data_IF_707591801405
#
_entry.id   IF_707591801405
#
_cell.length_a   1.000
_cell.length_b   1.000
_cell.length_c   1.000
_cell.angle_alpha   90.00
_cell.angle_beta   90.00
_cell.angle_gamma   90.00
#
_symmetry.space_group_name_H-M   'P 1'
#
loop_
_entity.id
_entity.type
_entity.pdbx_description
1 polymer ?
#
# COMPACT_ATOMS: atom_id res chain seq x y z
N UNK A 1 12.16 -10.50 -33.25
CA UNK A 1 11.42 -11.56 -32.81
C UNK A 1 10.62 -10.65 -31.36
N UNK A 2 9.31 -11.06 -31.74
CA UNK A 2 8.24 -10.96 -30.56
C UNK A 2 8.64 -11.43 -29.35
N UNK A 3 8.72 -10.10 -27.83
CA UNK A 3 8.86 -10.73 -26.74
C UNK A 3 7.86 -11.92 -26.44
N UNK A 4 7.97 -12.55 -25.71
CA UNK A 4 6.93 -13.42 -25.36
C UNK A 4 6.76 -13.06 -23.40
N UNK A 5 5.55 -12.93 -23.22
CA UNK A 5 5.48 -12.86 -21.25
C UNK A 5 4.72 -14.32 -20.79
N UNK A 6 5.45 -14.35 -19.85
CA UNK A 6 4.99 -15.49 -19.28
C UNK A 6 4.31 -15.03 -18.16
N UNK A 7 2.65 -15.07 -17.68
CA UNK A 7 2.35 -14.60 -16.24
C UNK A 7 2.34 -16.17 -15.25
N UNK A 8 2.11 -15.63 -14.03
CA UNK A 8 1.93 -16.10 -12.67
C UNK A 8 1.08 -15.84 -12.18
N UNK A 9 -0.23 -16.76 -12.18
CA UNK A 9 -1.20 -16.18 -11.83
C UNK A 9 -2.29 -17.26 -10.82
N UNK A 10 -2.85 -16.77 -9.74
CA UNK A 10 -3.67 -17.25 -8.76
C UNK A 10 -4.80 -17.81 -9.38
N UNK A 11 -5.90 -18.82 -8.21
CA UNK A 11 -7.30 -19.24 -9.00
C UNK A 11 -8.17 -17.98 -9.56
N UNK A 12 -8.05 -16.82 -8.80
CA UNK A 12 -8.40 -15.43 -9.17
C UNK A 12 -8.33 -14.45 -10.74
N UNK A 13 -6.94 -15.26 -10.69
CA UNK A 13 -6.20 -14.63 -11.91
C UNK A 13 -5.67 -13.12 -12.00
N UNK A 14 -4.97 -12.71 -10.46
CA UNK A 14 -3.88 -11.88 -9.91
C UNK A 14 -2.52 -12.38 -10.00
N UNK A 15 -1.58 -11.58 -10.53
CA UNK A 15 0.01 -12.05 -10.54
C UNK A 15 0.55 -12.14 -9.06
N UNK A 16 0.79 -13.39 -9.17
CA UNK A 16 1.44 -13.68 -7.59
C UNK A 16 2.97 -13.62 -7.85
N UNK A 17 3.54 -13.16 -8.96
CA UNK A 17 4.79 -12.62 -8.86
C UNK A 17 5.25 -11.89 -9.90
N UNK A 18 6.41 -11.51 -10.46
CA UNK A 18 6.25 -10.27 -11.49
C UNK A 18 6.57 -11.10 -13.03
N UNK A 19 5.76 -10.96 -13.98
CA UNK A 19 6.01 -11.20 -15.36
C UNK A 19 7.29 -11.45 -15.56
N UNK A 20 7.36 -12.18 -16.53
CA UNK A 20 8.76 -13.14 -17.34
C UNK A 20 8.30 -12.58 -18.49
N UNK A 21 9.56 -11.61 -19.18
CA UNK A 21 10.01 -11.75 -20.52
C UNK A 21 10.52 -12.00 -21.36
N UNK A 22 10.43 -13.10 -22.23
CA UNK A 22 11.18 -14.08 -22.26
C UNK A 22 11.26 -13.86 -24.35
N UNK A 23 12.69 -14.21 -24.96
CA UNK A 23 12.60 -14.09 -26.26
C UNK A 23 12.49 -15.23 -27.02
N UNK A 24 13.12 -16.45 -26.27
CA UNK A 24 12.54 -17.96 -26.49
C UNK A 24 12.21 -18.84 -25.68
N UNK A 25 11.80 -19.64 -25.91
CA UNK A 25 10.73 -20.37 -24.78
C UNK A 25 11.59 -21.72 -25.01
N UNK A 26 12.44 -22.26 -24.32
CA UNK A 26 12.34 -23.96 -24.42
C UNK A 26 11.73 -24.80 -23.21
N UNK A 27 11.34 -25.80 -24.36
CA UNK A 27 9.98 -26.43 -23.62
C UNK A 27 10.88 -27.81 -23.18
N UNK A 28 10.09 -28.46 -22.34
CA UNK A 28 9.53 -28.06 -21.14
C UNK A 28 9.99 -27.23 -20.55
N UNK A 29 9.32 -25.99 -20.14
CA UNK A 29 9.66 -24.54 -19.24
C UNK A 29 9.45 -25.30 -17.48
N UNK A 30 10.00 -25.50 -16.52
CA UNK A 30 9.67 -25.39 -15.18
C UNK A 30 8.33 -23.88 -14.65
N UNK A 31 7.63 -23.88 -14.25
CA UNK A 31 7.25 -22.84 -13.47
C UNK A 31 6.70 -23.13 -12.26
N UNK A 32 7.93 -23.41 -11.43
CA UNK A 32 7.61 -23.39 -9.91
C UNK A 32 8.01 -22.16 -9.53
N UNK A 33 6.78 -21.91 -8.56
CA UNK A 33 6.62 -20.85 -7.54
C UNK A 33 6.81 -21.31 -6.17
N UNK A 34 7.24 -20.87 -5.25
CA UNK A 34 7.61 -21.35 -3.70
C UNK A 34 6.19 -21.23 -3.33
N UNK A 35 5.63 -22.74 -2.70
CA UNK A 35 4.72 -22.48 -1.59
C UNK A 35 3.34 -22.08 -2.44
N UNK A 36 2.95 -22.23 -3.60
CA UNK A 36 1.66 -22.65 -4.62
C UNK A 36 2.25 -23.61 -5.20
N UNK A 37 1.05 -24.65 -5.81
CA UNK A 37 0.59 -25.41 -6.80
C UNK A 37 0.06 -25.20 -7.95
N UNK A 38 0.58 -25.46 -9.10
CA UNK A 38 0.19 -25.35 -10.11
C UNK A 38 -1.03 -26.17 -10.49
N UNK A 39 -2.25 -25.40 -11.18
CA UNK A 39 -3.87 -26.03 -11.49
C UNK A 39 -4.20 -26.49 -12.45
N UNK A 40 -3.45 -25.98 -13.03
CA UNK A 40 -3.71 -26.02 -14.57
C UNK A 40 -2.82 -25.81 -15.69
N UNK A 41 -3.03 -26.23 -16.76
CA UNK A 41 -1.64 -26.59 -17.65
C UNK A 41 -1.31 -24.81 -18.35
N UNK A 42 -0.18 -25.12 -18.74
CA UNK A 42 0.28 -24.11 -19.35
C UNK A 42 -0.28 -23.27 -20.77
N UNK A 43 -1.04 -22.05 -20.75
CA UNK A 43 -2.04 -21.91 -21.79
C UNK A 43 -1.05 -20.73 -22.57
N UNK A 44 -1.61 -21.13 -23.77
CA UNK A 44 -0.99 -19.65 -24.55
C UNK A 44 -1.83 -19.14 -25.27
N UNK A 45 -2.17 -17.54 -25.35
CA UNK A 45 -3.00 -16.74 -25.49
C UNK A 45 -2.35 -15.98 -26.89
N UNK A 46 -2.55 -16.39 -28.04
CA UNK A 46 -1.76 -16.07 -29.29
C UNK A 46 -1.91 -14.52 -29.62
N UNK A 47 -3.20 -13.89 -28.90
CA UNK A 47 -3.38 -12.34 -29.64
C UNK A 47 -2.60 -11.31 -28.78
N UNK A 48 -2.08 -11.79 -27.18
CA UNK A 48 -0.72 -11.26 -26.67
C UNK A 48 0.27 -11.79 -26.52
N UNK A 49 0.72 -12.66 -27.28
CA UNK A 49 2.14 -13.44 -27.21
C UNK A 49 2.53 -13.93 -25.87
N UNK A 50 1.66 -14.76 -25.05
CA UNK A 50 1.56 -15.11 -23.95
C UNK A 50 1.37 -16.12 -23.28
N UNK A 51 1.89 -16.80 -22.11
CA UNK A 51 1.56 -18.06 -21.80
C UNK A 51 1.62 -17.42 -20.24
N UNK A 52 0.33 -18.35 -19.69
CA UNK A 52 -0.44 -18.29 -18.20
C UNK A 52 -0.29 -19.62 -17.73
N UNK A 53 0.55 -19.46 -16.59
CA UNK A 53 0.16 -20.64 -15.60
C UNK A 53 -0.24 -20.38 -14.58
N UNK A 54 -1.54 -21.03 -14.08
CA UNK A 54 -2.24 -20.89 -12.95
C UNK A 54 -2.34 -21.77 -11.76
N UNK A 55 -2.30 -21.30 -10.96
CA UNK A 55 -1.75 -21.33 -9.43
C UNK A 55 -2.81 -21.55 -8.19
N UNK A 56 -2.81 -22.30 -6.86
CA UNK A 56 -3.49 -22.19 -6.49
C UNK A 56 -2.11 -22.15 -4.79
N UNK A 57 -2.29 -21.71 -3.91
CA UNK A 57 -1.80 -21.67 -2.57
C UNK A 57 -1.87 -22.79 -1.79
N UNK A 58 -0.55 -23.76 -1.46
CA UNK A 58 -0.62 -24.98 -0.65
C UNK A 58 -0.88 -25.04 0.79
N UNK A 59 -1.02 -23.69 1.30
CA UNK A 59 -1.35 -23.55 2.76
C UNK A 59 -2.63 -23.08 2.47
N UNK A 60 -3.30 -23.14 3.68
CA UNK A 60 -4.86 -22.34 3.88
C UNK A 60 -4.18 -20.90 4.66
N UNK A 61 -4.43 -19.63 3.77
CA UNK A 61 -4.01 -17.94 4.26
C UNK A 61 -4.54 -17.57 5.13
N UNK A 62 -5.29 -18.04 5.76
CA UNK A 62 -6.31 -17.42 6.93
C UNK A 62 -5.10 -18.04 8.21
N UNK A 63 -5.12 -19.08 8.20
CA UNK A 63 -4.83 -20.15 9.19
C UNK A 63 -3.07 -19.42 9.21
N UNK A 64 -2.49 -18.69 8.32
CA UNK A 64 -0.52 -18.45 8.65
C UNK A 64 -1.27 -17.02 9.23
N UNK A 65 -2.35 -16.28 8.71
CA UNK A 65 -2.58 -14.59 9.17
C UNK A 65 -2.45 -15.07 10.48
N UNK A 66 -3.80 -15.78 10.91
CA UNK A 66 -4.31 -15.98 12.47
C UNK A 66 -2.76 -16.30 13.27
N UNK A 67 -1.80 -17.32 13.03
CA UNK A 67 -0.73 -17.15 12.90
C UNK A 67 0.35 -16.16 13.25
N UNK A 68 0.07 -15.50 12.79
CA UNK A 68 1.60 -14.27 12.28
C UNK A 68 1.08 -12.88 13.67
N UNK A 69 2.12 -12.30 14.33
CA UNK A 69 1.72 -11.28 15.07
C UNK A 69 1.93 -10.01 14.65
N UNK A 70 2.00 -9.66 12.81
CA UNK A 70 1.69 -8.82 12.36
C UNK A 70 1.22 -9.18 11.46
N UNK A 71 0.59 -8.39 11.05
CA UNK A 71 -0.30 -8.51 9.28
C UNK A 71 0.07 -6.93 8.84
N UNK A 72 0.80 -6.88 7.12
CA UNK A 72 0.69 -5.51 6.64
C UNK A 72 -0.21 -5.97 5.05
N UNK A 73 -0.29 -4.54 4.48
CA UNK A 73 -0.58 -4.50 3.34
C UNK A 73 0.01 -4.05 2.62
N UNK A 74 0.06 -4.18 1.32
CA UNK A 74 0.93 -3.32 0.80
C UNK A 74 0.56 -3.63 -1.14
N UNK A 75 0.94 -3.16 -1.96
CA UNK A 75 1.03 -3.10 -3.35
C UNK A 75 2.20 -3.50 -4.36
N UNK A 76 2.40 -4.31 -5.16
CA UNK A 76 3.58 -4.69 -5.59
C UNK A 76 3.41 -4.57 -7.53
N UNK A 77 3.70 -4.01 -7.79
CA UNK A 77 3.79 -3.51 -9.96
C UNK A 77 4.60 -4.44 -9.90
N UNK A 78 3.54 -5.59 -10.51
CA UNK A 78 4.14 -7.08 -11.35
C UNK A 78 4.36 -7.02 -12.96
N UNK A 79 4.39 -6.29 -13.47
CA UNK A 79 4.67 -5.89 -15.20
C UNK A 79 6.08 -5.44 -15.20
N UNK A 80 6.69 -5.18 -14.11
CA UNK A 80 8.08 -4.49 -13.82
C UNK A 80 8.89 -5.30 -13.13
N UNK A 81 9.98 -5.77 -13.59
CA UNK A 81 11.32 -6.57 -12.76
C UNK A 81 11.37 -5.75 -11.70
N UNK A 82 12.06 -6.55 -10.43
CA UNK A 82 13.34 -5.89 -9.32
C UNK A 82 14.11 -6.47 -10.18
N UNK A 83 14.76 -4.93 -10.12
CA UNK A 83 16.45 -4.90 -10.48
C UNK A 83 17.20 -4.28 -9.56
N UNK A 84 18.36 -5.22 -9.19
CA UNK A 84 19.18 -4.97 -8.20
C UNK A 84 18.74 -4.06 -7.11
N UNK A 85 17.44 -4.76 -6.45
CA UNK A 85 16.90 -4.37 -5.42
C UNK A 85 15.95 -3.14 -5.25
N UNK A 86 15.52 -2.50 -6.66
CA UNK A 86 15.24 -1.16 -7.05
C UNK A 86 13.46 -2.09 -7.40
N UNK A 87 12.59 -1.11 -7.83
CA UNK A 87 11.39 -2.07 -8.91
C UNK A 87 11.02 -0.12 -9.05
N UNK A 88 10.46 -0.19 -10.23
CA UNK A 88 10.18 1.03 -11.36
C UNK A 88 8.62 1.01 -10.77
N UNK A 89 7.97 2.66 -10.53
CA UNK A 89 6.82 2.31 -10.94
C UNK A 89 6.70 2.18 -11.95
N UNK A 90 5.41 1.58 -12.91
CA UNK A 90 4.99 1.88 -14.23
C UNK A 90 3.93 2.89 -13.66
N UNK A 91 3.52 3.27 -12.75
CA UNK A 91 2.38 4.56 -13.05
C UNK A 91 2.76 5.82 -13.67
N UNK A 92 3.71 6.25 -14.43
CA UNK A 92 4.22 7.26 -15.37
C UNK A 92 4.72 6.74 -16.34
N UNK A 93 4.17 5.40 -16.70
CA UNK A 93 4.66 4.31 -17.81
C UNK A 93 3.05 3.71 -17.99
N UNK A 94 2.10 4.40 -16.98
CA UNK A 94 0.70 3.80 -17.01
C UNK A 94 -0.30 4.83 -16.58
N UNK A 95 -0.31 6.11 -17.20
CA UNK A 95 -1.33 6.62 -17.39
C UNK A 95 -2.61 6.13 -18.28
N UNK A 96 -3.40 6.13 -18.40
CA UNK A 96 -4.51 5.49 -18.70
C UNK A 96 -4.25 6.82 -19.39
N UNK A 97 -4.28 6.46 -21.42
CA UNK A 97 -4.76 7.62 -22.31
C UNK A 97 -6.17 7.65 -22.33
N UNK A 98 -6.76 8.40 -23.06
CA UNK A 98 -8.55 8.71 -23.06
C UNK A 98 -9.03 7.36 -24.22
N UNK A 99 -7.95 6.41 -23.90
CA UNK A 99 -8.55 5.02 -24.93
C UNK A 99 -8.87 3.97 -24.29
N UNK A 100 -8.56 4.20 -22.74
CA UNK A 100 -8.63 2.47 -22.19
C UNK A 100 -7.98 1.80 -21.97
N UNK A 101 -6.70 1.44 -22.13
CA UNK A 101 -5.30 0.83 -22.22
C UNK A 101 -4.73 1.02 -20.82
N UNK A 102 -5.22 -0.11 -19.75
CA UNK A 102 -4.11 -0.01 -18.73
C UNK A 102 -2.89 -1.01 -18.66
N UNK A 103 -1.48 -0.07 -18.24
CA UNK A 103 -0.59 -0.55 -18.65
C UNK A 103 0.43 -1.35 -17.34
N UNK A 104 -0.42 -0.56 -15.93
CA UNK A 104 0.32 -1.13 -14.39
C UNK A 104 -0.76 -2.10 -14.06
N UNK A 105 -0.21 -3.23 -13.47
CA UNK A 105 -0.78 -4.04 -12.58
C UNK A 105 -0.19 -3.95 -11.16
N UNK A 106 -0.67 -3.21 -10.20
CA UNK A 106 -0.26 -3.07 -9.09
C UNK A 106 -1.37 -3.81 -8.42
N UNK A 107 -0.50 -5.22 -7.86
CA UNK A 107 -1.14 -6.42 -7.27
C UNK A 107 -1.16 -6.17 -5.86
N UNK A 108 -2.36 -6.23 -5.14
CA UNK A 108 -2.19 -6.35 -3.56
C UNK A 108 -1.13 -7.26 -2.94
N UNK A 109 -0.76 -7.26 -2.00
CA UNK A 109 0.40 -8.21 -1.39
C UNK A 109 -0.28 -8.26 0.23
N UNK A 110 -0.72 -8.99 1.08
CA UNK A 110 -0.51 -9.43 2.42
C UNK A 110 0.78 -9.71 2.82
N UNK A 111 1.29 -8.97 3.99
CA UNK A 111 2.50 -9.30 4.36
C UNK A 111 2.42 -10.06 5.50
N UNK A 112 3.34 -10.74 6.20
CA UNK A 112 2.93 -11.54 7.39
C UNK A 112 4.10 -12.13 8.19
N UNK A 113 4.24 -11.27 9.26
CA UNK A 113 5.41 -11.81 10.33
C UNK A 113 5.29 -11.53 11.80
N UNK A 114 6.52 -12.33 12.72
CA UNK A 114 6.35 -11.70 13.86
C UNK A 114 6.79 -10.99 14.18
N UNK A 115 7.51 -9.98 12.97
CA UNK A 115 8.05 -8.78 13.81
C UNK A 115 7.68 -7.63 11.80
N UNK A 116 7.22 -6.61 12.31
CA UNK A 116 7.52 -5.52 10.91
C UNK A 116 8.38 -5.37 10.27
N UNK A 117 9.38 -5.52 11.11
CA UNK A 117 10.86 -5.52 10.17
C UNK A 117 11.60 -6.65 9.24
N UNK A 118 11.00 -8.07 9.64
CA UNK A 118 11.20 -9.45 9.12
C UNK A 118 9.31 -9.88 8.70
N UNK A 119 9.09 -9.34 7.33
CA UNK A 119 7.19 -9.61 6.87
C UNK A 119 8.14 -10.66 5.58
N UNK A 120 6.85 -11.26 5.35
CA UNK A 120 7.01 -12.14 4.28
C UNK A 120 5.75 -11.77 3.44
N UNK A 121 5.60 -12.18 1.82
CA UNK A 121 4.27 -12.19 1.25
C UNK A 121 3.65 -13.17 1.51
N UNK A 122 2.26 -13.38 1.84
CA UNK A 122 0.95 -14.42 2.37
C UNK A 122 1.25 -15.04 0.97
N UNK A 123 1.15 -16.47 0.69
CA UNK A 123 0.12 -17.25 -0.59
C UNK A 123 -0.83 -16.87 -0.52
N UNK A 124 -1.73 -16.77 -1.35
CA UNK A 124 -3.27 -16.62 -1.07
C UNK A 124 -3.41 -16.48 -2.51
N UNK A 125 -4.82 -16.66 -2.78
CA UNK A 125 -5.48 -16.07 -3.93
C UNK A 125 -5.97 -14.59 -4.18
N UNK A 126 -5.13 -14.00 -4.60
CA UNK A 126 -5.51 -12.35 -4.30
C UNK A 126 -6.64 -11.66 -5.36
N UNK A 127 -7.08 -10.58 -5.24
CA UNK A 127 -7.93 -9.98 -6.23
C UNK A 127 -7.72 -9.68 -7.42
N UNK A 128 -8.29 -10.16 -8.50
CA UNK A 128 -7.82 -9.43 -10.11
C UNK A 128 -8.27 -8.09 -10.38
N UNK A 129 -7.66 -7.28 -9.15
CA UNK A 129 -8.12 -5.94 -9.52
C UNK A 129 -6.92 -4.76 -9.61
N UNK A 130 -6.77 -3.73 -9.60
CA UNK A 130 -5.58 -2.97 -9.20
C UNK A 130 -5.77 -2.39 -8.22
N UNK A 131 -4.71 -2.50 -6.79
CA UNK A 131 -4.81 -2.06 -5.83
C UNK A 131 -3.21 -1.20 -5.40
N UNK A 132 -3.87 0.29 -5.04
CA UNK A 132 -2.86 1.03 -4.62
C UNK A 132 -2.91 1.94 -3.37
N UNK A 133 -1.90 1.69 -2.75
CA UNK A 133 -1.91 2.36 -1.49
C UNK A 133 -2.94 1.68 -0.30
N UNK A 134 -2.75 0.94 0.21
CA UNK A 134 -3.88 -0.49 0.56
C UNK A 134 -3.88 0.21 1.96
N UNK A 135 -4.77 -0.19 2.71
CA UNK A 135 -4.65 -0.41 4.69
C UNK A 135 -6.03 -1.57 4.59
N UNK A 136 -5.52 -1.97 5.73
CA UNK A 136 -6.18 -3.01 6.00
C UNK A 136 -6.87 -2.92 7.49
N UNK A 137 -8.20 -3.60 7.99
CA UNK A 137 -9.03 -3.22 9.47
C UNK A 137 -9.67 -4.59 9.38
N UNK A 138 -9.77 -4.76 10.49
CA UNK A 138 -10.85 -6.36 10.79
C UNK A 138 -11.72 -5.79 11.85
N UNK A 139 -13.09 -5.93 11.28
CA UNK A 139 -13.95 -5.72 12.33
C UNK A 139 -14.89 -7.03 11.93
N UNK A 140 -15.22 -7.64 13.57
CA UNK A 140 -16.16 -9.21 13.49
C UNK A 140 -14.98 -10.33 12.83
N UNK A 141 -15.46 -10.88 12.12
CA UNK A 141 -14.98 -11.97 11.25
C UNK A 141 -13.94 -11.49 9.78
N UNK A 142 -14.83 -10.17 9.37
CA UNK A 142 -13.91 -9.68 7.88
C UNK A 142 -13.23 -8.88 8.24
N UNK A 143 -12.06 -9.11 6.95
CA UNK A 143 -11.06 -8.04 6.94
C UNK A 143 -11.50 -7.15 5.64
N UNK A 144 -11.30 -6.20 6.06
CA UNK A 144 -11.45 -5.22 5.16
C UNK A 144 -9.80 -4.26 4.57
N UNK A 145 -10.31 -4.25 2.78
CA UNK A 145 -9.09 -3.44 2.63
C UNK A 145 -9.49 -2.23 2.01
N UNK A 146 -8.87 -1.36 2.32
CA UNK A 146 -9.19 0.25 1.47
C UNK A 146 -7.93 0.34 0.89
N UNK A 147 -8.14 0.83 -0.39
CA UNK A 147 -6.84 1.38 -1.12
C UNK A 147 -7.73 2.79 -1.85
N UNK A 148 -6.57 3.29 -2.87
CA UNK A 148 -6.64 4.25 -3.41
C UNK A 148 -8.05 4.05 -4.64
N UNK A 149 -9.26 4.54 -4.41
CA UNK A 149 -10.74 4.33 -5.16
C UNK A 149 -11.34 3.40 -5.19
N UNK A 150 -10.75 2.79 -3.74
CA UNK A 150 -11.43 1.64 -3.97
C UNK A 150 -11.73 0.62 -2.17
N UNK A 151 -12.53 -0.29 -2.27
CA UNK A 151 -12.75 -1.00 -0.73
C UNK A 151 -13.16 -2.60 -1.42
N UNK A 152 -12.69 -3.49 -0.48
CA UNK A 152 -12.96 -4.88 -0.57
C UNK A 152 -13.08 -5.55 0.54
N UNK A 153 -13.76 -6.55 0.92
CA UNK A 153 -13.13 -7.34 2.15
C UNK A 153 -13.47 -8.94 2.20
N UNK A 154 -12.89 -9.72 2.61
CA UNK A 154 -12.38 -10.84 2.49
C UNK A 154 -12.46 -11.84 4.51
N UNK A 155 -12.85 -12.54 4.35
CA UNK A 155 -13.15 -13.66 5.55
C UNK A 155 -12.26 -14.74 5.47
N UNK A 156 -11.05 -15.06 4.59
CA UNK A 156 -10.09 -16.06 4.35
C UNK A 156 -9.09 -16.17 3.70
N UNK A 157 -8.73 -14.60 2.97
CA UNK A 157 -7.60 -14.10 1.87
C UNK A 157 -7.84 -15.03 0.86
N UNK A 158 -8.63 -15.60 0.39
CA UNK A 158 -8.77 -16.58 -0.92
C UNK A 158 -9.66 -16.11 -1.63
N UNK A 159 -11.26 -15.32 -1.25
CA UNK A 159 -12.36 -14.73 -1.77
C UNK A 159 -12.33 -13.22 -1.86
N UNK A 160 -12.68 -12.51 -2.60
CA UNK A 160 -12.78 -10.98 -2.03
C UNK A 160 -14.14 -10.83 -2.55
N UNK A 161 -14.58 -9.93 -1.70
CA UNK A 161 -16.42 -9.03 -2.06
C UNK A 161 -15.77 -7.87 -2.45
N UNK A 162 -15.38 -7.12 -4.05
CA UNK A 162 -15.62 -5.76 -4.17
C UNK A 162 -17.12 -4.71 -2.93
N UNK A 163 -16.69 -3.94 -2.75
CA UNK A 163 -17.67 -3.13 -1.87
C UNK A 163 -17.45 -1.86 -2.52
N UNK A 164 -18.69 -1.27 -3.50
CA UNK A 164 -18.98 0.10 -3.21
C UNK A 164 -18.26 1.11 -3.28
N UNK A 165 -17.20 2.00 -3.80
CA UNK A 165 -16.86 2.87 -3.24
C UNK A 165 -17.16 4.38 -4.49
N UNK A 166 -18.09 5.25 -3.58
CA UNK A 166 -18.15 6.14 -4.11
C UNK A 166 -17.61 7.65 -4.04
N UNK A 167 -17.55 8.32 -5.35
CA UNK A 167 -17.14 9.73 -5.23
C UNK A 167 -17.52 10.87 -4.05
N UNK A 168 -16.78 11.52 -3.74
CA UNK A 168 -16.72 11.99 -2.39
C UNK A 168 -17.07 13.80 -2.93
N UNK A 169 -18.48 14.39 -2.93
CA UNK A 169 -18.90 15.44 -3.31
C UNK A 169 -17.92 16.74 -2.92
N UNK A 170 -17.79 17.51 -4.22
CA UNK A 170 -16.89 18.54 -3.94
C UNK A 170 -15.58 18.47 -4.20
N UNK A 171 -15.24 17.38 -4.53
CA UNK A 171 -13.68 16.70 -4.24
C UNK A 171 -13.98 16.42 -5.85
N UNK A 172 -12.14 16.05 -6.29
CA UNK A 172 -11.47 15.83 -7.12
C UNK A 172 -11.64 14.15 -7.38
N UNK A 173 -12.30 13.18 -7.73
CA UNK A 173 -12.71 12.08 -7.24
C UNK A 173 -10.92 11.76 -7.91
N UNK A 174 -10.50 11.63 -9.33
CA UNK A 174 -8.93 11.57 -9.87
C UNK A 174 -7.88 11.79 -8.79
N UNK A 175 -8.10 12.76 -7.38
CA UNK A 175 -6.89 13.12 -6.30
C UNK A 175 -7.37 12.38 -5.07
N UNK A 176 -8.24 11.46 -5.13
CA UNK A 176 -8.65 10.81 -3.75
C UNK A 176 -7.14 9.74 -3.62
N UNK A 177 -6.14 10.02 -2.58
CA UNK A 177 -5.32 9.06 -2.88
C UNK A 177 -4.81 8.54 -1.62
N UNK A 178 -3.94 7.36 -1.04
CA UNK A 178 -3.78 6.73 0.20
C UNK A 178 -4.68 7.10 1.19
N UNK A 179 -6.05 6.21 0.82
CA UNK A 179 -6.95 5.96 2.23
C UNK A 179 -6.14 5.19 3.03
N UNK A 180 -6.53 5.71 4.61
CA UNK A 180 -6.36 4.48 5.78
C UNK A 180 -7.41 4.47 6.59
N UNK A 181 -7.49 3.03 7.60
CA UNK A 181 -8.07 3.23 8.34
C UNK A 181 -7.87 4.16 9.62
N UNK A 182 -8.60 4.18 10.63
CA UNK A 182 -8.30 4.64 11.25
C UNK A 182 -9.31 4.21 13.10
N UNK A 183 -8.72 3.80 13.97
CA UNK A 183 -8.83 3.43 14.96
C UNK A 183 -9.39 4.78 15.95
N UNK A 184 -10.63 4.87 16.47
CA UNK A 184 -10.58 6.38 17.11
C UNK A 184 -10.48 5.87 19.15
N UNK A 185 -10.24 6.42 19.81
CA UNK A 185 -9.86 6.42 20.79
C UNK A 185 -11.44 6.29 21.68
N UNK A 186 -12.46 6.46 20.51
CA UNK A 186 -13.78 6.24 21.06
C UNK A 186 -15.00 5.18 20.56
N UNK A 187 -13.83 4.50 19.92
CA UNK A 187 -14.30 2.93 19.86
C UNK A 187 -14.73 2.68 18.96
N UNK A 188 -14.66 3.75 17.39
CA UNK A 188 -15.81 3.85 16.37
C UNK A 188 -13.98 3.66 15.27
N UNK A 189 -14.59 3.45 14.30
CA UNK A 189 -13.85 3.76 13.19
C UNK A 189 -14.03 4.56 12.27
N UNK A 190 -12.42 4.71 11.62
CA UNK A 190 -12.73 5.95 10.75
C UNK A 190 -12.03 5.91 9.42
N UNK A 191 -12.27 6.25 8.43
CA UNK A 191 -11.19 6.24 7.14
C UNK A 191 -10.39 7.74 7.39
N UNK A 192 -9.08 8.15 6.87
CA UNK A 192 -8.55 9.34 6.41
C UNK A 192 -8.09 9.30 5.22
N UNK A 193 -7.80 10.43 4.27
CA UNK A 193 -8.14 9.87 2.97
C UNK A 193 -7.06 11.51 2.56
N UNK A 194 -5.88 11.64 1.57
CA UNK A 194 -5.14 12.89 0.84
C UNK A 194 -6.63 13.27 -0.49
N UNK A 195 -7.16 14.28 -0.54
CA UNK A 195 -7.85 14.38 -1.53
C UNK A 195 -7.92 16.07 -1.93
N UNK A 196 -8.33 16.29 -3.20
CA UNK A 196 -8.45 17.76 -3.65
C UNK A 196 -9.53 18.36 -3.99
N UNK A 197 -9.89 18.97 -2.87
CA UNK A 197 -10.86 19.81 -3.55
C UNK A 197 -10.92 20.44 -5.23
N UNK A 198 -12.64 20.31 -5.61
CA UNK A 198 -12.19 20.77 -7.66
C UNK A 198 -11.73 21.96 -7.30
N UNK A 199 -10.89 22.31 -7.96
CA UNK A 199 -10.29 23.77 -8.55
C UNK A 199 -9.17 24.01 -7.62
N UNK A 200 -9.06 23.48 -6.57
CA UNK A 200 -7.77 23.58 -5.88
C UNK A 200 -6.29 22.63 -6.85
N UNK A 201 -5.10 22.89 -6.08
CA UNK A 201 -4.13 22.45 -6.82
C UNK A 201 -3.22 21.77 -5.70
N UNK A 202 -3.71 22.01 -4.34
CA UNK A 202 -3.42 21.15 -3.10
C UNK A 202 -3.67 20.28 -2.82
N UNK A 203 -3.64 18.97 -1.92
CA UNK A 203 -4.36 18.18 -1.24
C UNK A 203 -4.53 18.50 0.09
N UNK A 204 -5.67 17.96 0.72
CA UNK A 204 -6.21 18.55 2.33
C UNK A 204 -6.26 17.07 2.62
N UNK A 205 -6.00 16.93 3.79
CA UNK A 205 -6.39 15.49 4.50
C UNK A 205 -7.48 15.43 5.27
N UNK A 206 -8.97 14.54 4.69
CA UNK A 206 -10.35 14.56 5.13
C UNK A 206 -10.04 13.23 5.72
N UNK A 207 -10.88 13.67 6.95
CA UNK A 207 -11.41 11.96 7.78
C UNK A 207 -12.91 11.84 7.49
N UNK A 208 -13.86 10.73 7.47
CA UNK A 208 -14.80 10.18 8.27
C UNK A 208 -14.97 9.16 8.59
N UNK A 209 -16.84 8.63 9.14
CA UNK A 209 -16.78 7.84 9.48
C UNK A 209 -16.43 6.27 8.89
N UNK A 210 -16.17 5.26 9.72
CA UNK A 210 -16.34 3.95 9.02
C UNK A 210 -17.09 2.66 9.55
N UNK A 211 -17.72 2.01 9.32
CA UNK A 211 -18.66 0.85 9.87
C UNK A 211 -19.11 -0.02 8.93
N UNK A 212 -18.13 -1.11 9.34
CA UNK A 212 -19.06 -2.88 8.43
C UNK A 212 -19.20 -2.54 6.85
N UNK A 213 -18.37 -2.07 6.46
CA UNK A 213 -17.76 -1.77 4.62
C UNK A 213 -18.69 -0.63 4.53
N UNK A 214 -19.47 0.06 5.41
CA UNK A 214 -19.98 1.35 4.99
C UNK A 214 -18.96 2.47 5.20
N UNK A 215 -18.42 3.61 4.42
CA UNK A 215 -18.20 4.85 4.25
C UNK A 215 -19.06 5.78 4.46
N UNK A 216 -18.67 6.79 5.73
CA UNK A 216 -19.78 7.98 5.98
C UNK A 216 -19.41 8.81 4.93
N UNK A 217 -20.45 9.54 4.95
CA UNK A 217 -20.59 10.84 3.73
C UNK A 217 -20.39 11.88 4.16
N UNK A 218 -20.30 12.09 5.38
CA UNK A 218 -19.80 13.60 6.53
C UNK A 218 -18.02 13.50 6.65
N UNK A 219 -17.22 14.12 5.63
CA UNK A 219 -16.17 14.23 6.03
C UNK A 219 -16.17 15.57 5.99
N UNK A 220 -14.69 15.61 7.22
CA UNK A 220 -14.07 16.66 7.81
C UNK A 220 -12.83 16.80 7.60
N UNK A 221 -12.01 18.11 7.64
CA UNK A 221 -10.73 18.33 6.98
C UNK A 221 -9.92 18.46 8.74
N UNK A 222 -8.74 17.52 8.38
CA UNK A 222 -8.16 17.53 9.61
C UNK A 222 -7.55 19.15 9.89
N UNK A 223 -7.20 19.72 11.19
CA UNK A 223 -7.23 20.96 11.09
C UNK A 223 -5.93 20.64 12.17
N UNK A 224 -5.05 22.46 12.08
CA UNK A 224 -4.09 22.99 12.51
C UNK A 224 -3.12 23.53 11.71
N UNK A 225 -2.11 23.02 11.96
CA UNK A 225 -0.38 24.00 11.04
C UNK A 225 -0.06 22.96 9.91
N UNK A 226 -0.75 22.66 9.30
CA UNK A 226 -0.98 21.34 8.57
C UNK A 226 -0.11 21.98 7.46
N UNK A 227 1.40 21.08 6.33
CA UNK A 227 1.63 21.89 5.70
C UNK A 227 0.71 22.21 3.95
N UNK A 228 0.80 23.31 3.54
CA UNK A 228 0.41 23.45 2.54
C UNK A 228 0.58 22.19 1.02
N UNK A 229 -0.23 21.49 0.76
CA UNK A 229 -0.64 20.51 -0.27
C UNK A 229 0.25 18.81 0.93
N UNK A 230 -0.57 18.35 1.24
CA UNK A 230 -0.49 16.99 2.00
C UNK A 230 -0.81 16.02 1.88
N UNK A 231 -0.22 14.91 1.50
CA UNK A 231 -0.57 13.69 1.24
C UNK A 231 -0.17 12.30 2.19
N UNK A 232 -0.60 11.32 1.82
CA UNK A 232 -0.30 10.23 2.50
C UNK A 232 -0.81 10.18 3.81
N UNK A 233 -1.89 10.09 4.27
CA UNK A 233 -2.15 10.48 5.90
C UNK A 233 -1.97 9.33 6.91
N UNK A 234 -1.04 9.14 7.59
CA UNK A 234 -1.13 8.30 8.50
C UNK A 234 -1.84 8.43 10.37
N UNK A 235 -2.78 7.64 11.00
CA UNK A 235 -3.53 8.55 11.96
C UNK A 235 -3.76 7.33 12.94
N UNK A 236 -2.26 7.71 14.41
CA UNK A 236 -2.64 6.76 15.54
C UNK A 236 -3.48 7.20 16.90
N UNK A 237 -4.10 6.50 17.18
CA UNK A 237 -4.49 6.98 18.71
C UNK A 237 -3.36 6.50 19.77
N UNK A 238 -2.46 6.86 20.19
CA UNK A 238 -1.55 6.24 21.80
C UNK A 238 -1.47 7.21 22.80
N UNK A 239 -0.97 6.65 23.82
CA UNK A 239 -0.58 7.27 25.17
C UNK A 239 -1.38 8.18 25.19
N UNK A 240 -2.93 8.74 24.43
CA UNK A 240 -3.57 9.46 25.34
C UNK A 240 -3.76 10.56 24.17
N UNK A 241 -3.32 10.53 23.29
CA UNK A 241 -3.10 11.50 21.75
C UNK A 241 -3.31 11.00 20.40
N UNK A 242 -3.65 11.67 19.96
CA UNK A 242 -3.18 11.51 18.00
C UNK A 242 -2.29 11.83 17.58
N UNK A 243 -1.59 10.49 17.10
CA UNK A 243 -0.65 10.94 16.19
C UNK A 243 -0.90 11.10 14.75
N UNK A 244 -0.85 11.93 14.22
CA UNK A 244 -0.93 12.72 12.55
C UNK A 244 0.65 12.12 11.85
N UNK A 245 0.68 11.66 10.62
CA UNK A 245 1.94 11.55 9.98
C UNK A 245 1.43 11.80 8.42
N UNK A 246 2.10 12.57 7.94
CA UNK A 246 1.51 13.01 6.19
C UNK A 246 2.97 12.79 5.56
N UNK A 247 2.85 13.00 4.35
CA UNK A 247 4.11 13.93 3.33
C UNK A 247 3.65 15.55 2.72
N UNK A 248 4.76 15.94 3.19
CA UNK A 248 4.64 17.67 2.36
C UNK A 248 4.93 17.32 1.10
N UNK A 249 4.05 17.49 -0.13
CA UNK A 249 4.61 17.68 -1.48
C UNK A 249 5.55 18.47 -1.45
N UNK A 250 5.62 19.65 -1.38
CA UNK A 250 6.55 20.80 -1.65
C UNK A 250 8.03 20.52 -1.58
N UNK A 251 8.09 20.23 -0.10
CA UNK A 251 9.46 19.68 0.43
C UNK A 251 9.92 18.73 0.30
N UNK A 252 9.06 17.36 -0.42
CA UNK A 252 8.95 15.92 -0.52
C UNK A 252 9.93 15.10 0.84
N UNK A 253 9.47 14.98 1.89
CA UNK A 253 9.58 15.04 3.28
C UNK A 253 7.96 14.84 4.50
N UNK A 254 8.54 13.97 5.39
CA UNK A 254 7.72 13.88 5.89
C UNK A 254 7.38 14.61 7.35
N UNK A 255 6.24 14.82 7.88
CA UNK A 255 5.75 15.40 8.90
C UNK A 255 5.25 14.90 9.58
N UNK A 256 5.01 15.24 11.20
CA UNK A 256 4.58 14.76 11.68
C UNK A 256 3.90 15.58 12.97
N UNK A 257 2.76 14.99 13.88
CA UNK A 257 1.89 16.37 14.64
C UNK A 257 1.18 15.49 15.31
N UNK A 258 0.89 16.23 16.63
CA UNK A 258 0.15 15.76 17.51
C UNK A 258 -1.37 16.19 17.95
N UNK A 259 -2.37 15.89 18.83
CA UNK A 259 -3.64 16.43 19.07
C UNK A 259 -4.36 15.62 19.94
N UNK A 260 -4.79 16.17 20.82
CA UNK A 260 -5.92 15.81 21.85
C UNK A 260 -7.43 15.07 20.88
N UNK A 261 -7.37 15.94 20.03
CA UNK A 261 -8.46 15.72 19.17
C UNK A 261 -8.59 14.97 17.71
N UNK A 262 -9.29 14.16 17.49
CA UNK A 262 -9.56 13.51 16.22
C UNK A 262 -9.12 14.23 14.98
N UNK A 263 -9.75 15.33 14.94
CA UNK A 263 -9.58 16.24 13.78
C UNK A 263 -8.95 17.48 13.83
N UNK A 264 -7.93 17.54 15.37
CA UNK A 264 -6.96 18.66 15.37
C UNK A 264 -7.35 19.63 16.36
N UNK A 265 -6.91 20.88 16.37
CA UNK A 265 -5.97 21.22 15.75
C UNK A 265 -4.61 20.52 16.21
N UNK A 266 -3.99 19.72 15.30
CA UNK A 266 -2.62 18.89 14.95
C UNK A 266 -2.10 20.50 15.41
N UNK A 267 -0.61 19.89 16.14
CA UNK A 267 0.92 20.99 16.08
C UNK A 267 1.81 19.69 15.22
N UNK A 268 1.78 20.31 13.94
CA UNK A 268 2.64 19.58 12.93
C UNK A 268 4.36 20.27 13.59
N UNK A 269 5.45 19.38 13.43
CA UNK A 269 6.42 19.13 12.94
C UNK A 269 7.28 18.70 11.48
N UNK A 270 8.28 18.99 11.44
CA UNK A 270 9.16 18.00 10.60
C UNK A 270 10.10 16.74 10.95
N UNK A 271 9.73 15.39 10.53
CA UNK A 271 10.28 14.48 10.68
C UNK A 271 12.07 14.31 10.33
N UNK A 272 12.77 14.33 11.15
CA UNK A 272 14.03 14.73 10.48
C UNK A 272 14.98 13.88 11.13
N UNK A 273 15.53 13.33 10.16
CA UNK A 273 16.54 12.29 9.91
C UNK A 273 17.74 12.11 8.81
N UNK A 274 18.57 12.20 8.64
CA UNK A 274 19.45 11.76 7.07
C UNK A 274 18.84 10.84 6.38
N UNK A 275 18.22 11.41 5.36
CA UNK A 275 17.45 10.54 4.07
C UNK A 275 18.54 11.17 2.75
N UNK A 276 19.72 11.92 2.69
CA UNK A 276 20.41 12.20 1.59
C UNK A 276 20.25 11.07 0.48
N UNK A 277 20.58 10.02 0.85
CA UNK A 277 20.88 9.00 -0.08
C UNK A 277 20.00 8.91 -1.56
N UNK A 278 18.33 8.98 -0.68
CA UNK A 278 17.39 9.24 -1.67
C UNK A 278 16.54 10.44 -2.19
N UNK A 279 16.14 10.30 -2.94
CA UNK A 279 15.44 11.81 -3.75
C UNK A 279 14.24 12.65 -2.96
N UNK A 280 13.67 11.28 -2.43
CA UNK A 280 11.99 11.46 -1.89
C UNK A 280 12.10 10.35 -0.83
N UNK A 281 11.17 10.91 -0.37
CA UNK A 281 10.05 9.35 0.88
C UNK A 281 9.23 9.83 0.44
N UNK A 282 8.20 8.55 1.15
CA UNK A 282 6.33 8.57 0.53
C UNK A 282 5.81 7.67 2.02
N UNK A 283 4.48 7.88 1.40
CA UNK A 283 3.58 6.77 2.80
C UNK A 283 4.09 6.05 4.08
N UNK A 284 4.05 7.36 5.03
CA UNK A 284 4.87 6.93 6.34
C UNK A 284 3.54 6.47 6.69
N UNK A 285 3.88 5.28 7.23
CA UNK A 285 2.99 4.49 8.50
C UNK A 285 3.67 3.95 9.76
N UNK A 286 3.23 4.44 10.78
CA UNK A 286 3.59 4.27 12.34
C UNK A 286 2.92 3.26 12.93
N UNK A 287 4.26 2.64 13.44
CA UNK A 287 3.41 1.47 14.50
C UNK A 287 3.89 2.37 16.19
N UNK A 288 3.39 2.52 16.71
CA UNK A 288 3.71 3.20 17.98
C UNK A 288 3.10 1.91 19.37
N UNK A 289 4.38 1.44 19.68
CA UNK A 289 4.28 0.55 20.64
C UNK A 289 5.18 0.39 21.67
N UNK A 290 4.91 0.03 23.15
CA UNK A 290 6.08 0.60 24.17
C UNK A 290 6.37 1.78 23.88
N UNK A 291 6.22 2.59 24.34
CA UNK A 291 6.49 4.36 23.99
C UNK A 291 7.14 4.50 23.00
N UNK A 292 7.62 3.60 22.16
CA UNK A 292 8.73 4.28 20.57
C UNK A 292 7.50 3.97 19.81
N UNK A 293 7.67 5.22 18.72
CA UNK A 293 7.23 4.83 17.64
C UNK A 293 8.03 4.62 16.26
N UNK A 294 7.72 3.54 15.88
CA UNK A 294 8.29 3.16 14.77
C UNK A 294 7.57 3.55 13.32
N UNK A 295 8.32 4.47 12.43
CA UNK A 295 7.88 5.01 10.99
C UNK A 295 8.54 4.58 10.14
N UNK A 296 7.64 3.96 9.18
CA UNK A 296 8.01 2.88 8.06
C UNK A 296 7.45 4.33 6.95
N UNK A 297 8.52 3.83 5.81
CA UNK A 297 8.23 4.81 4.66
C UNK A 297 8.74 4.07 3.25
N UNK A 298 8.51 4.02 2.42
CA UNK A 298 9.08 4.18 1.30
C UNK A 298 10.24 5.05 0.69
N UNK A 299 11.02 4.58 -0.22
CA UNK A 299 12.46 5.65 -0.94
C UNK A 299 12.07 5.40 -2.23
N UNK A 300 12.12 6.99 -2.75
CA UNK A 300 12.79 6.31 -4.04
C UNK A 300 13.21 7.71 -4.82
N UNK A 301 13.73 7.60 -6.03
CA UNK A 301 14.52 8.02 -6.70
C UNK A 301 13.66 8.21 -7.72
N UNK A 302 13.45 9.99 -8.67
CA UNK A 302 13.02 10.20 -9.87
C UNK A 302 14.38 10.50 -11.13
N UNK A 303 13.88 9.46 -11.81
CA UNK A 303 14.93 9.48 -12.90
C UNK A 303 15.13 10.63 -14.49
N UNK A 304 15.50 11.17 -14.99
CA UNK A 304 15.74 12.19 -15.81
C UNK A 304 14.20 12.13 -17.03
N UNK A 305 13.90 11.10 -17.49
CA UNK A 305 12.81 10.65 -17.81
C UNK A 305 11.46 10.51 -17.35
N UNK A 306 11.34 10.79 -16.23
CA UNK A 306 9.96 11.36 -15.17
C UNK A 306 9.83 10.09 -14.41
N UNK A 307 10.70 8.40 -14.70
CA UNK A 307 10.54 7.47 -14.27
C UNK A 307 10.71 7.45 -13.06
N UNK A 308 9.49 6.85 -12.17
CA UNK A 308 10.26 6.61 -10.47
C UNK A 308 10.79 5.36 -10.30
N UNK A 309 11.66 5.47 -9.34
CA UNK A 309 12.14 4.13 -8.78
C UNK A 309 12.42 3.76 -7.48
N UNK A 310 11.71 2.71 -7.26
CA UNK A 310 11.54 2.35 -5.45
C UNK A 310 12.36 1.56 -4.94
N UNK A 311 12.94 1.60 -3.75
CA UNK A 311 14.12 1.16 -3.32
C UNK A 311 13.35 0.40 -1.77
N UNK A 312 12.33 0.57 -1.78
CA UNK A 312 11.45 -0.59 -0.79
C UNK A 312 11.21 0.43 0.59
N UNK A 313 10.95 0.01 1.30
CA UNK A 313 10.22 0.17 3.06
C UNK A 313 12.11 0.28 3.69
N UNK A 314 11.78 1.74 4.09
CA UNK A 314 12.94 2.07 5.32
C UNK A 314 12.02 2.51 6.74
N UNK A 315 12.41 2.41 7.87
CA UNK A 315 12.18 2.83 9.28
C UNK A 315 13.60 4.10 9.75
N UNK A 316 12.78 4.57 10.28
CA UNK A 316 13.10 5.36 11.77
C UNK A 316 12.47 5.24 13.03
N UNK A 317 12.91 4.95 14.22
CA UNK A 317 12.50 4.86 15.42
C UNK A 317 12.77 6.39 16.23
N UNK A 318 11.46 6.88 17.17
CA UNK A 318 11.80 8.27 18.03
C UNK A 318 10.99 6.75 19.26
N UNK A 319 11.71 7.71 20.78
CA UNK A 319 10.40 7.77 22.05
C UNK A 319 9.38 8.69 21.72
N UNK A 320 8.28 8.46 22.03
CA UNK A 320 7.22 9.09 21.88
C UNK A 320 7.71 10.73 23.07
N UNK A 321 7.87 10.76 24.18
CA UNK A 321 8.82 11.73 24.42
C UNK A 321 10.25 12.60 24.37
N UNK A 322 10.53 11.77 23.22
CA UNK A 322 11.52 11.91 22.55
C UNK A 322 11.64 13.21 20.87
N UNK A 323 12.98 13.72 20.81
CA UNK A 323 12.53 15.14 19.62
C UNK A 323 14.29 14.59 18.98
N UNK A 324 14.48 13.19 18.91
CA UNK A 324 15.62 12.53 17.72
C UNK A 324 15.26 11.27 17.47
N UNK A 325 15.15 11.47 15.99
CA UNK A 325 14.88 10.17 15.25
C UNK A 325 16.25 9.18 15.06
N UNK A 326 15.91 7.87 15.03
CA UNK A 326 17.02 7.29 14.82
C UNK A 326 17.93 7.23 13.37
N UNK A 327 18.69 6.89 13.28
CA UNK A 327 19.64 6.69 11.95
C UNK A 327 18.18 5.59 10.63
N UNK A 328 17.86 6.30 9.61
CA UNK A 328 17.14 5.43 8.73
C UNK A 328 17.30 3.72 8.86
N UNK A 329 16.68 2.45 8.51
CA UNK A 329 17.09 1.36 8.33
C UNK A 329 16.39 0.86 7.03
N UNK A 330 16.76 -0.05 6.87
CA UNK A 330 16.08 -0.73 5.18
C UNK A 330 15.31 -1.80 6.14
N UNK A 331 13.80 -2.06 5.56
CA UNK A 331 13.36 -3.87 6.00
C UNK A 331 13.67 -3.99 5.39
N UNK A 332 13.70 -5.59 5.67
CA UNK A 332 13.95 -6.66 5.01
C UNK A 332 12.29 -7.42 4.73
N UNK A 333 12.60 -6.98 3.10
CA UNK A 333 11.12 -8.04 2.46
C UNK A 333 11.32 -8.78 1.21
N UNK A 334 10.53 -9.94 1.12
CA UNK A 334 10.56 -10.96 -0.36
C UNK A 334 10.28 -9.71 -1.54
N UNK A 335 9.96 -8.85 -1.05
CA UNK A 335 9.57 -7.88 -2.17
C UNK A 335 10.00 -6.30 -1.96
N UNK A 336 9.73 -5.67 -3.44
CA UNK A 336 10.07 -4.25 -3.27
C UNK A 336 8.88 -3.54 -2.73
N UNK A 337 8.56 -3.66 -1.64
CA UNK A 337 7.33 -3.43 -0.75
C UNK A 337 6.99 -1.52 -0.50
N UNK A 338 6.04 -1.13 -1.59
CA UNK A 338 5.64 0.34 -1.33
C UNK A 338 4.44 0.77 -0.19
N UNK A 339 4.02 1.99 -0.32
CA UNK A 339 2.95 2.49 0.73
C UNK A 339 2.01 1.40 0.99
N UNK A 340 1.59 1.37 2.14
CA UNK A 340 0.61 0.88 2.42
C UNK A 340 0.84 0.31 4.24
N UNK A 341 0.07 -0.01 4.96
CA UNK A 341 -0.31 -0.23 6.69
C UNK A 341 0.58 -1.24 6.81
N UNK A 342 0.97 -1.49 8.21
CA UNK A 342 1.37 -2.45 9.44
C UNK A 342 0.51 -2.38 10.21
N UNK A 343 -0.56 -3.33 10.21
CA UNK A 343 -0.87 -3.27 11.86
C UNK A 343 -0.64 -4.87 12.46
N UNK A 344 -0.11 -4.46 14.53
CA UNK A 344 -1.01 -6.00 15.05
C UNK A 344 -1.80 -6.44 14.50
N UNK A 345 -1.87 -7.55 14.62
CA UNK A 345 -2.71 -8.49 14.30
C UNK A 345 -3.82 -9.41 15.34
#
# INVERSE_FOLDING_TARGET
>A
MHKTTIRFIDENGASIITDQNVRLIKFPFVTHVNGYKQVSGIHYIQQDHQFVAKYKPEKNPLKQVKAARFIGVTFQPTTVPITKGTQSDPFILSRQYDNGSRSGRDTLRILIGESYKKMKVLNANYPAVSVRDPSIMKQGNKYYIIYTRGLMSTTDFNHWEQINWSSVPGFDYSQDWAPEFVQGHDGKDYVIMSMQKKGNKHHQIMITSFNNGKIGKNWVEITGNLPINTIDPNLQYANGQYYLFCKNENTRKLVMGTSNNLTGPYKMERVQFDSSKYGSIEGPEAIIHNGIISLVFDTYDTQKNGTVSFHGLHYVERNVNGNRWSKMKKINSSIVTRHGQIILN
#
